data_IF_350796753812
#
_entry.id   IF_350796753812
#
_cell.length_a   1.000
_cell.length_b   1.000
_cell.length_c   1.000
_cell.angle_alpha   90.00
_cell.angle_beta   90.00
_cell.angle_gamma   90.00
#
_symmetry.space_group_name_H-M   'P 1'
#
loop_
_entity.id
_entity.type
_entity.pdbx_description
1 polymer ?
#
# COMPACT_ATOMS: atom_id res chain seq x y z
N UNK A 1 2.77 -1.40 -11.78
CA UNK A 1 1.67 -0.56 -11.45
C UNK A 1 1.50 -0.02 -9.90
N UNK A 2 0.85 1.26 -10.44
CA UNK A 2 1.05 1.87 -8.86
C UNK A 2 -0.77 1.53 -8.42
N UNK A 3 -0.80 1.25 -7.41
CA UNK A 3 -1.80 0.86 -6.44
C UNK A 3 -2.31 2.89 -6.26
N UNK A 4 -4.04 2.91 -6.62
CA UNK A 4 -4.93 4.14 -6.42
C UNK A 4 -4.58 3.85 -4.43
N UNK A 5 -5.26 5.01 -3.59
CA UNK A 5 -5.56 5.13 -2.23
C UNK A 5 -6.55 4.10 -2.05
N UNK A 6 -7.44 4.05 -2.84
CA UNK A 6 -8.69 3.04 -2.82
C UNK A 6 -8.09 1.46 -2.84
N UNK A 7 -7.51 0.90 -3.90
CA UNK A 7 -7.38 -0.37 -4.47
C UNK A 7 -6.22 -0.55 -2.85
N UNK A 8 -5.62 -0.02 -2.64
CA UNK A 8 -4.44 -0.36 -1.05
C UNK A 8 -5.17 -0.69 -0.28
N UNK A 9 -6.49 0.51 0.06
CA UNK A 9 -7.76 0.03 1.46
C UNK A 9 -8.31 -1.14 1.18
N UNK A 10 -8.65 -1.52 -0.02
CA UNK A 10 -9.35 -2.98 -0.38
C UNK A 10 -8.82 -4.06 -0.78
N UNK A 11 -6.80 -3.76 -0.49
CA UNK A 11 -6.63 -5.12 -0.10
C UNK A 11 -6.19 -5.25 1.11
N UNK A 12 -6.01 -3.93 2.38
CA UNK A 12 -5.92 -4.13 3.76
C UNK A 12 -7.31 -4.85 3.99
N UNK A 13 -8.57 -4.72 3.41
CA UNK A 13 -9.60 -4.90 4.05
C UNK A 13 -9.94 -6.83 3.51
N UNK A 14 -9.84 -6.68 2.13
CA UNK A 14 -9.57 -8.12 2.10
C UNK A 14 -8.76 -9.36 3.06
N UNK A 15 -6.90 -8.77 3.05
CA UNK A 15 -6.72 -9.54 4.12
C UNK A 15 -7.07 -9.55 5.67
N UNK A 16 -7.54 -8.73 6.03
CA UNK A 16 -8.36 -8.30 7.63
C UNK A 16 -9.34 -9.36 7.52
N UNK A 17 -10.10 -9.45 6.53
CA UNK A 17 -11.25 -9.99 6.35
C UNK A 17 -10.92 -11.43 6.28
N UNK A 18 -9.58 -12.03 5.26
CA UNK A 18 -9.58 -13.46 5.32
C UNK A 18 -8.63 -14.26 6.25
N UNK A 19 -9.18 -15.38 6.35
CA UNK A 19 -9.17 -16.35 7.19
C UNK A 19 -7.90 -17.79 6.78
N UNK A 20 -7.21 -16.72 5.81
CA UNK A 20 -5.99 -17.75 5.17
C UNK A 20 -4.76 -16.59 5.51
N UNK A 21 -4.07 -17.69 5.54
CA UNK A 21 -2.97 -16.51 5.87
C UNK A 21 -2.32 -15.07 4.60
N UNK A 22 -1.83 -13.67 5.21
CA UNK A 22 -2.25 -12.85 4.58
C UNK A 22 -0.81 -13.32 3.75
N UNK A 23 0.14 -13.90 4.19
CA UNK A 23 1.25 -14.02 2.83
C UNK A 23 0.57 -15.12 1.57
N UNK A 24 -0.38 -15.76 1.46
CA UNK A 24 -1.79 -16.55 0.61
C UNK A 24 -1.82 -15.46 -0.45
N UNK A 25 -2.77 -14.84 0.42
CA UNK A 25 -3.77 -13.71 -0.10
C UNK A 25 -3.16 -12.56 -1.19
N UNK A 26 -1.54 -12.48 -0.92
CA UNK A 26 -0.84 -11.39 -1.18
C UNK A 26 -0.22 -12.08 -2.27
N UNK A 27 0.02 -12.97 -2.17
CA UNK A 27 0.66 -14.19 -3.09
C UNK A 27 -0.61 -14.14 -4.87
N UNK A 28 -1.54 -14.09 -4.19
CA UNK A 28 -2.65 -14.34 -5.24
C UNK A 28 -3.11 -12.81 -5.90
N UNK A 29 -2.99 -12.05 -5.05
CA UNK A 29 -3.47 -10.24 -5.36
C UNK A 29 -1.99 -9.84 -6.02
N UNK A 30 -0.72 -10.88 -6.31
CA UNK A 30 0.42 -10.67 -6.63
C UNK A 30 1.08 -9.13 -6.15
N UNK A 31 0.35 -8.81 -4.62
CA UNK A 31 1.29 -7.70 -4.31
C UNK A 31 2.59 -8.61 -3.09
N UNK A 32 3.71 -7.74 -3.20
CA UNK A 32 4.99 -8.09 -2.81
C UNK A 32 4.76 -7.53 -0.83
N UNK A 33 5.45 -8.47 -0.15
CA UNK A 33 4.63 -8.43 1.11
C UNK A 33 5.65 -7.39 1.67
N UNK A 34 6.42 -6.68 1.53
CA UNK A 34 6.66 -5.08 1.82
C UNK A 34 6.28 -4.07 1.35
N UNK A 35 5.53 -4.16 0.58
CA UNK A 35 4.65 -2.90 -0.12
C UNK A 35 3.46 -2.82 0.63
N UNK A 36 3.04 -4.10 0.77
CA UNK A 36 2.04 -4.52 1.76
C UNK A 36 2.24 -4.08 3.45
N UNK A 37 3.05 -4.33 3.81
CA UNK A 37 3.20 -3.81 5.25
C UNK A 37 3.61 -2.57 5.58
N UNK A 38 3.87 -1.94 4.33
CA UNK A 38 4.59 -0.44 4.63
C UNK A 38 3.10 0.14 4.31
N UNK A 39 2.25 0.05 3.26
CA UNK A 39 0.76 0.80 3.31
C UNK A 39 0.20 0.14 4.84
N UNK A 40 0.16 -0.72 5.33
CA UNK A 40 -0.49 -1.04 6.96
C UNK A 40 0.12 -0.18 7.36
N UNK A 41 1.40 -0.24 7.80
CA UNK A 41 1.83 0.65 8.85
C UNK A 41 1.39 2.10 8.49
N UNK A 42 1.19 2.63 7.42
CA UNK A 42 0.62 4.21 7.07
C UNK A 42 -0.83 4.23 7.55
N UNK A 43 -1.74 2.97 7.36
CA UNK A 43 -3.07 2.97 7.86
C UNK A 43 -3.51 3.07 9.16
N UNK A 44 -2.41 2.55 10.02
CA UNK A 44 -2.49 2.39 11.35
C UNK A 44 -1.93 3.61 11.69
N UNK A 45 -1.42 4.36 11.02
CA UNK A 45 -0.28 5.63 11.71
C UNK A 45 -1.53 7.10 11.23
N UNK A 46 -2.22 6.87 10.38
CA UNK A 46 -2.55 8.12 9.55
C UNK A 46 -3.96 7.79 8.88
N UNK A 47 -4.36 6.46 9.10
CA UNK A 47 -5.86 5.80 8.50
C UNK A 47 -6.09 6.08 7.09
N UNK A 48 -6.88 6.16 6.16
CA UNK A 48 -7.25 6.10 5.19
C UNK A 48 -6.12 7.02 4.33
N UNK A 49 -5.91 8.01 4.68
CA UNK A 49 -5.36 9.32 4.02
C UNK A 49 -3.68 8.90 4.23
N UNK A 50 -3.13 8.24 4.59
CA UNK A 50 -2.26 7.42 4.45
C UNK A 50 -1.89 6.73 3.63
N UNK A 51 -2.79 6.26 2.93
CA UNK A 51 -2.70 5.45 1.66
C UNK A 51 -2.44 6.10 0.54
N UNK A 52 -2.76 7.65 0.66
CA UNK A 52 -2.50 8.78 -0.99
C UNK A 52 -1.39 8.55 -1.22
N UNK A 53 -0.85 8.25 -2.48
CA UNK A 53 0.29 8.09 -3.29
C UNK A 53 0.91 10.03 -2.71
N UNK A 54 2.17 9.52 -2.24
CA UNK A 54 2.89 10.49 -1.90
C UNK A 54 3.37 10.83 -3.23
N UNK A 55 2.80 12.04 -3.69
CA UNK A 55 3.69 12.83 -4.77
C UNK A 55 5.17 12.52 -4.62
N UNK A 56 5.84 12.06 -5.50
CA UNK A 56 7.12 12.06 -5.30
C UNK A 56 7.56 13.87 -6.10
N UNK A 57 7.78 14.44 -4.97
CA UNK A 57 8.12 15.81 -5.86
C UNK A 57 9.26 15.00 -6.10
N UNK A 58 9.27 15.70 -7.51
CA UNK A 58 9.92 16.08 -8.44
C UNK A 58 11.29 16.97 -7.75
N UNK A 59 12.26 16.73 -7.24
CA UNK A 59 13.51 17.19 -6.48
C UNK A 59 13.98 17.10 -8.25
N UNK A 60 13.68 17.74 -8.57
CA UNK A 60 14.40 18.84 -9.98
C UNK A 60 15.80 18.92 -9.50
N UNK A 61 16.58 18.02 -9.40
CA UNK A 61 18.07 17.91 -8.88
C UNK A 61 18.96 18.40 -10.05
N UNK A 62 19.48 19.53 -10.02
CA UNK A 62 20.42 19.64 -10.85
C UNK A 62 20.12 20.57 -12.20
N UNK A 63 20.04 21.90 -12.56
CA UNK A 63 20.38 22.93 -14.02
C UNK A 63 21.08 24.16 -12.61
N UNK A 64 22.25 24.26 -12.47
CA UNK A 64 23.84 24.61 -12.47
C UNK A 64 24.57 24.65 -13.45
#
# INVERSE_FOLDING_TARGET
MRHTQAEKYEIIRMVEESQISTRRTLAELQVPQSMFYDWYKRYVDQGYDGLADRKSSLRQFWNR
#
